data_IF_367218025984
#
_entry.id   IF_367218025984
#
_cell.length_a   1.000
_cell.length_b   1.000
_cell.length_c   1.000
_cell.angle_alpha   90.00
_cell.angle_beta   90.00
_cell.angle_gamma   90.00
#
_symmetry.space_group_name_H-M   'P 1'
#
loop_
_entity.id
_entity.type
_entity.pdbx_description
1 polymer ?
#
# COMPACT_ATOMS: atom_id res chain seq x y z
N UNK A 1 21.34 20.34 9.09
CA UNK A 1 20.85 19.29 7.62
C UNK A 1 21.82 18.08 7.41
N UNK A 2 23.32 18.78 6.86
CA UNK A 2 24.37 18.57 6.56
C UNK A 2 24.90 17.20 6.72
N UNK A 3 25.54 17.92 8.04
CA UNK A 3 26.33 15.90 8.66
C UNK A 3 25.56 14.60 9.19
N UNK A 4 23.98 15.07 9.47
CA UNK A 4 23.58 13.55 9.74
C UNK A 4 23.10 12.85 7.87
N UNK A 5 22.56 13.85 6.73
CA UNK A 5 23.01 13.36 5.27
C UNK A 5 24.32 12.72 5.14
N UNK A 6 25.23 13.59 5.43
CA UNK A 6 26.54 12.65 5.34
C UNK A 6 26.70 11.25 5.99
N UNK A 7 26.49 11.63 7.12
CA UNK A 7 26.59 9.70 7.87
C UNK A 7 25.64 9.06 7.22
N UNK A 8 24.81 9.28 6.05
CA UNK A 8 23.29 8.37 5.75
C UNK A 8 23.83 8.18 4.67
N UNK A 9 24.57 9.02 3.87
CA UNK A 9 24.95 9.00 2.49
C UNK A 9 26.52 7.76 2.37
N UNK A 10 27.05 7.73 3.63
CA UNK A 10 28.04 7.03 3.80
C UNK A 10 27.72 5.64 4.76
N UNK A 11 26.85 5.48 4.94
CA UNK A 11 26.46 4.01 5.27
C UNK A 11 25.24 3.61 4.33
N UNK A 12 24.83 4.49 3.51
CA UNK A 12 23.93 3.53 2.80
C UNK A 12 25.12 3.22 1.21
N UNK A 13 26.29 4.15 1.03
CA UNK A 13 27.27 3.63 0.39
C UNK A 13 28.06 2.58 1.00
N UNK A 14 28.33 2.20 2.10
CA UNK A 14 28.62 1.07 2.87
C UNK A 14 28.02 -0.03 2.51
N UNK A 15 26.31 -0.01 1.90
CA UNK A 15 25.63 -1.20 1.61
C UNK A 15 25.75 -1.50 0.16
N UNK A 16 25.80 -0.02 -0.21
CA UNK A 16 26.28 -0.42 -1.90
C UNK A 16 27.08 -1.76 -2.54
N UNK A 17 28.30 -2.17 -1.60
CA UNK A 17 28.82 -3.70 -2.15
C UNK A 17 28.10 -4.72 -1.81
N UNK A 18 26.92 -4.49 -1.11
CA UNK A 18 26.43 -5.54 -0.33
C UNK A 18 24.97 -5.37 -1.34
N UNK A 19 24.58 -4.44 -2.08
CA UNK A 19 23.59 -4.42 -2.86
C UNK A 19 24.19 -4.93 -4.24
N UNK A 20 25.09 -4.57 -4.75
CA UNK A 20 25.88 -5.35 -6.26
C UNK A 20 26.22 -6.70 -5.98
N UNK A 21 26.48 -6.95 -4.55
CA UNK A 21 26.45 -8.47 -4.16
C UNK A 21 25.21 -9.21 -4.51
N UNK A 22 24.19 -8.87 -4.29
CA UNK A 22 22.55 -9.13 -3.63
C UNK A 22 22.03 -9.13 -4.83
N UNK A 23 22.00 -8.13 -5.97
CA UNK A 23 21.48 -8.00 -6.99
C UNK A 23 22.18 -7.48 -8.15
N UNK A 24 22.16 -8.67 -9.16
CA UNK A 24 22.56 -8.33 -10.92
C UNK A 24 22.25 -6.83 -11.07
N UNK A 25 23.21 -6.38 -12.11
CA UNK A 25 22.46 -4.96 -12.47
C UNK A 25 21.72 -5.17 -14.16
N UNK A 26 21.05 -6.12 -14.23
CA UNK A 26 19.95 -6.54 -14.98
C UNK A 26 18.53 -6.86 -14.04
N UNK A 27 18.40 -6.66 -12.60
CA UNK A 27 17.33 -6.07 -11.89
C UNK A 27 17.05 -7.69 -10.84
N UNK A 28 17.41 -8.54 -11.28
CA UNK A 28 17.68 -10.09 -11.03
C UNK A 28 18.49 -10.47 -9.46
N UNK A 29 17.97 -11.37 -8.33
CA UNK A 29 18.26 -12.03 -7.19
C UNK A 29 19.97 -12.48 -8.56
N UNK A 30 21.38 -12.08 -7.74
CA UNK A 30 22.53 -13.00 -7.91
C UNK A 30 22.37 -14.26 -7.26
N UNK A 31 22.87 -15.07 -7.50
CA UNK A 31 23.04 -16.66 -7.62
C UNK A 31 23.37 -16.90 -5.78
N UNK A 32 24.67 -16.01 -5.59
CA UNK A 32 25.18 -15.61 -4.52
C UNK A 32 24.44 -15.05 -3.79
N UNK A 33 23.68 -13.88 -4.10
CA UNK A 33 22.46 -13.15 -3.32
C UNK A 33 21.30 -14.19 -2.64
N UNK A 34 20.78 -14.95 -3.74
CA UNK A 34 20.17 -15.45 -3.18
C UNK A 34 20.43 -16.70 -1.91
N UNK A 35 21.49 -17.16 -2.63
CA UNK A 35 22.01 -18.00 -0.96
C UNK A 35 22.49 -17.46 0.69
N UNK A 36 22.90 -16.29 0.22
CA UNK A 36 22.96 -15.30 1.44
C UNK A 36 21.90 -14.83 2.24
N UNK A 37 20.50 -14.28 1.24
CA UNK A 37 19.34 -14.17 1.60
C UNK A 37 18.72 -15.60 2.32
N UNK A 38 18.60 -16.65 1.42
CA UNK A 38 17.96 -17.86 2.63
C UNK A 38 19.38 -18.15 3.73
N UNK A 39 20.58 -17.91 3.76
CA UNK A 39 21.00 -18.31 4.96
C UNK A 39 20.54 -17.47 5.80
N UNK A 40 20.68 -16.06 5.48
CA UNK A 40 20.58 -15.16 6.94
C UNK A 40 18.96 -15.03 7.17
N UNK A 41 17.75 -15.52 5.79
CA UNK A 41 16.59 -16.03 6.53
C UNK A 41 16.42 -17.05 7.46
N UNK A 42 17.00 -17.97 6.91
CA UNK A 42 16.88 -19.04 8.03
C UNK A 42 18.04 -18.94 8.74
N UNK A 43 18.52 -18.49 9.36
CA UNK A 43 18.87 -17.98 10.44
C UNK A 43 18.35 -17.66 11.30
N UNK A 44 17.97 -16.15 11.13
CA UNK A 44 17.23 -15.63 11.61
C UNK A 44 15.74 -15.83 12.16
N UNK A 45 15.17 -16.90 11.12
CA UNK A 45 13.98 -17.75 11.34
C UNK A 45 14.77 -18.68 12.60
N UNK A 46 15.81 -19.52 12.47
CA UNK A 46 15.83 -20.17 13.49
C UNK A 46 16.43 -20.00 14.93
N UNK A 47 16.89 -18.55 15.34
CA UNK A 47 17.50 -17.93 16.61
C UNK A 47 16.26 -16.99 17.01
N UNK A 48 15.69 -16.61 16.16
CA UNK A 48 14.74 -15.47 16.55
C UNK A 48 13.36 -15.98 17.06
N UNK A 49 12.90 -17.91 16.76
CA UNK A 49 11.63 -18.15 16.82
C UNK A 49 11.59 -18.32 18.83
N UNK A 50 12.72 -18.67 19.43
CA UNK A 50 12.34 -18.38 20.96
C UNK A 50 12.29 -16.82 21.38
N UNK A 51 12.87 -15.85 20.78
CA UNK A 51 12.87 -14.19 21.38
C UNK A 51 11.21 -13.82 20.66
N UNK A 52 10.69 -14.08 19.57
CA UNK A 52 9.66 -13.75 19.25
C UNK A 52 8.19 -14.50 19.74
N UNK A 53 8.40 -15.84 20.32
CA UNK A 53 7.36 -16.83 20.87
C UNK A 53 7.38 -15.65 22.46
N UNK A 54 8.66 -15.46 23.15
CA UNK A 54 8.58 -15.17 24.35
C UNK A 54 8.23 -13.49 24.65
N UNK A 55 8.84 -13.09 23.46
CA UNK A 55 8.11 -11.42 23.85
C UNK A 55 6.26 -11.28 23.09
N UNK A 56 6.07 -12.91 22.41
CA UNK A 56 4.54 -12.38 22.11
C UNK A 56 3.58 -13.01 23.52
N UNK A 57 4.57 -13.90 24.36
CA UNK A 57 3.63 -14.50 25.29
C UNK A 57 3.64 -13.61 26.07
N UNK A 58 5.13 -12.75 26.83
CA UNK A 58 4.87 -11.36 27.73
C UNK A 58 3.65 -10.55 27.21
N UNK A 59 3.59 -9.96 25.85
CA UNK A 59 2.44 -9.78 25.65
C UNK A 59 1.31 -9.83 25.68
N UNK A 60 0.88 -11.23 25.69
CA UNK A 60 -0.12 -11.84 25.69
C UNK A 60 -0.81 -12.06 27.13
N UNK A 61 0.31 -12.10 28.58
CA UNK A 61 -0.03 -12.26 29.52
C UNK A 61 -0.23 -10.82 30.50
N UNK A 62 -0.13 -9.62 29.75
CA UNK A 62 -0.43 -8.34 30.05
C UNK A 62 -2.33 -8.33 29.74
N UNK A 63 -2.43 -7.91 30.91
CA UNK A 63 -3.92 -7.19 31.16
C UNK A 63 -4.13 -5.92 31.42
N UNK A 64 -5.62 -5.56 30.28
CA UNK A 64 -6.33 -4.23 30.48
C UNK A 64 -5.09 -2.83 30.03
N UNK A 65 -4.59 -1.73 31.15
CA UNK A 65 -4.07 -0.77 30.51
C UNK A 65 -3.01 -1.22 29.96
N UNK A 66 -1.80 -2.25 30.55
CA UNK A 66 -0.80 -1.97 30.06
C UNK A 66 -0.96 -2.57 28.95
N UNK A 67 -1.49 -3.58 28.35
CA UNK A 67 -1.52 -4.26 26.89
C UNK A 67 -1.68 -2.28 25.76
N UNK A 68 -2.99 -2.07 26.52
CA UNK A 68 -3.19 -0.68 25.39
C UNK A 68 -2.40 0.40 25.47
N UNK A 69 -0.98 0.47 26.58
CA UNK A 69 -0.31 1.00 26.08
C UNK A 69 0.92 0.75 25.59
N UNK A 70 1.09 -0.14 25.73
CA UNK A 70 2.42 -1.00 24.61
C UNK A 70 1.66 -1.43 23.23
N UNK A 71 0.21 -1.56 23.19
CA UNK A 71 -0.02 -1.16 21.48
C UNK A 71 -0.06 -0.07 20.71
N UNK A 72 -0.47 0.81 22.30
CA UNK A 72 -0.16 2.72 21.54
C UNK A 72 1.12 2.72 21.65
N UNK A 73 2.15 2.60 21.74
CA UNK A 73 3.50 2.43 21.61
C UNK A 73 4.05 1.93 20.43
N UNK A 74 3.66 0.77 20.22
CA UNK A 74 4.19 -0.13 18.85
C UNK A 74 3.46 0.54 17.75
N UNK A 75 2.55 0.64 17.74
CA UNK A 75 1.58 1.57 16.97
C UNK A 75 2.48 2.96 16.58
N UNK A 76 2.24 3.56 17.31
CA UNK A 76 3.44 4.87 17.40
C UNK A 76 4.57 4.83 16.96
N UNK A 77 5.49 3.79 17.02
CA UNK A 77 6.64 3.39 16.72
C UNK A 77 6.15 2.98 15.12
N UNK A 78 5.58 2.64 14.93
CA UNK A 78 5.80 2.13 13.69
C UNK A 78 5.00 3.21 12.79
N UNK A 79 4.24 3.80 13.11
CA UNK A 79 3.77 5.01 12.27
C UNK A 79 5.08 5.99 12.07
N UNK A 80 5.41 6.38 13.40
CA UNK A 80 7.15 7.15 13.14
C UNK A 80 7.59 6.52 12.14
N UNK A 81 7.86 5.39 12.46
CA UNK A 81 8.56 4.55 11.39
C UNK A 81 8.60 4.89 9.87
N UNK A 82 7.30 4.49 9.51
CA UNK A 82 6.42 4.74 8.45
C UNK A 82 6.61 6.45 7.67
N UNK A 83 6.74 7.75 8.31
CA UNK A 83 6.65 8.87 8.49
C UNK A 83 8.10 9.08 7.83
N UNK A 84 8.87 8.76 8.95
CA UNK A 84 10.58 8.60 8.62
C UNK A 84 10.98 8.51 7.93
N UNK A 85 10.89 6.70 7.56
CA UNK A 85 11.74 6.50 6.66
C UNK A 85 11.88 7.10 5.18
N UNK A 86 10.52 7.61 4.53
CA UNK A 86 10.63 8.02 3.06
C UNK A 86 11.38 9.20 2.74
N UNK A 87 11.84 9.69 3.95
CA UNK A 87 12.46 11.15 3.95
C UNK A 87 13.87 10.58 3.66
N UNK A 88 14.40 9.71 3.99
CA UNK A 88 15.70 9.17 4.24
C UNK A 88 16.12 8.32 3.24
N UNK A 89 15.26 7.87 1.68
CA UNK A 89 15.23 6.56 1.81
C UNK A 89 15.12 7.17 0.00
N UNK A 90 16.14 7.08 -1.08
CA UNK A 90 16.04 7.21 -1.89
C UNK A 90 15.39 7.40 -3.08
N UNK A 91 14.68 7.84 -4.69
CA UNK A 91 13.67 7.56 -4.91
C UNK A 91 13.27 6.04 -5.53
N UNK A 92 14.32 5.44 -5.81
CA UNK A 92 13.69 4.14 -6.39
C UNK A 92 13.10 3.00 -5.17
N UNK A 93 14.18 3.23 -3.90
CA UNK A 93 13.75 2.83 -2.91
C UNK A 93 12.33 3.35 -2.67
N UNK A 94 11.80 4.49 -2.13
CA UNK A 94 10.69 4.77 -2.34
C UNK A 94 9.40 4.21 -2.82
N UNK A 95 9.42 4.12 -4.09
CA UNK A 95 8.65 3.90 -5.24
C UNK A 95 8.74 2.31 -4.66
N UNK A 96 9.77 1.81 -4.31
CA UNK A 96 9.53 -0.03 -4.32
C UNK A 96 8.91 -0.26 -2.62
N UNK A 97 8.90 0.51 -1.73
CA UNK A 97 8.52 0.39 -0.65
C UNK A 97 7.01 1.24 -0.50
N UNK A 98 6.54 2.25 -1.32
CA UNK A 98 5.29 2.66 -2.10
C UNK A 98 4.50 1.11 -2.09
N UNK A 99 5.00 0.69 -3.14
CA UNK A 99 4.82 -0.60 -4.15
C UNK A 99 4.33 -1.89 -3.12
N UNK A 100 5.11 -2.11 -1.99
CA UNK A 100 5.26 -3.36 -1.23
C UNK A 100 4.43 -2.78 -0.42
N UNK A 101 3.89 -1.49 0.23
CA UNK A 101 2.52 -1.13 1.71
C UNK A 101 1.59 -1.17 0.75
N UNK A 102 1.50 -1.11 -0.75
CA UNK A 102 -0.13 -1.18 -1.15
C UNK A 102 -0.32 -2.83 -1.12
N UNK A 103 0.88 -3.52 -1.57
CA UNK A 103 0.33 -5.07 -1.44
C UNK A 103 0.04 -5.40 -0.02
N UNK A 104 1.19 -4.63 0.26
CA UNK A 104 0.87 -5.17 2.30
C UNK A 104 -0.64 -4.79 2.69
N UNK A 105 -1.24 -3.33 2.57
CA UNK A 105 -2.74 -2.80 2.77
C UNK A 105 -3.36 -4.10 2.36
N UNK A 106 -3.14 -4.55 1.05
CA UNK A 106 -3.99 -5.34 0.28
C UNK A 106 -4.36 -6.66 0.73
N UNK A 107 -2.96 -7.21 1.32
CA UNK A 107 -3.16 -8.73 2.09
C UNK A 107 -3.49 -8.52 3.19
N UNK A 108 -3.65 -7.44 4.14
CA UNK A 108 -4.09 -7.04 5.43
C UNK A 108 -5.94 -7.19 5.27
N UNK A 109 -6.67 -6.11 3.94
CA UNK A 109 -7.86 -6.42 3.76
C UNK A 109 -8.32 -7.52 3.42
N UNK A 110 -7.51 -8.68 2.66
CA UNK A 110 -7.82 -9.76 2.52
C UNK A 110 -7.72 -10.52 3.50
N UNK A 111 -7.03 -10.58 4.44
CA UNK A 111 -6.95 -11.08 5.44
C UNK A 111 -8.12 -11.17 6.71
N UNK A 112 -8.24 -9.87 6.74
CA UNK A 112 -9.66 -9.23 7.53
C UNK A 112 -10.87 -10.33 6.89
N UNK A 113 -11.38 -10.08 5.42
CA UNK A 113 -12.29 -10.50 5.07
C UNK A 113 -12.35 -11.85 4.83
N UNK A 114 -11.31 -12.96 4.40
CA UNK A 114 -11.10 -14.46 4.47
C UNK A 114 -10.88 -14.71 5.32
N UNK A 115 -9.80 -14.17 6.74
CA UNK A 115 -9.22 -14.86 7.33
C UNK A 115 -9.85 -14.80 8.62
N UNK A 116 -10.79 -13.71 8.81
CA UNK A 116 -11.79 -13.05 10.21
C UNK A 116 -13.10 -13.53 9.54
N UNK A 117 -13.77 -12.93 8.55
CA UNK A 117 -14.95 -13.05 8.62
C UNK A 117 -15.27 -14.86 7.73
N UNK A 118 -14.39 -15.10 7.28
CA UNK A 118 -14.68 -16.67 6.63
C UNK A 118 -15.31 -16.73 5.26
N UNK A 119 -15.36 -15.84 4.72
CA UNK A 119 -15.89 -15.25 3.57
C UNK A 119 -14.98 -15.58 2.39
N UNK A 120 -14.98 -16.13 1.11
CA UNK A 120 -14.68 -16.15 0.14
C UNK A 120 -14.84 -14.96 -0.90
N UNK A 121 -14.43 -13.51 -0.49
CA UNK A 121 -14.03 -12.54 -1.18
C UNK A 121 -12.92 -12.59 -2.49
N UNK A 122 -13.41 -12.56 -3.82
CA UNK A 122 -12.16 -12.58 -4.99
C UNK A 122 -12.47 -11.28 -5.75
N UNK A 123 -13.45 -10.41 -5.07
CA UNK A 123 -13.99 -9.14 -5.81
C UNK A 123 -13.22 -7.75 -5.15
N UNK A 124 -11.68 -8.29 -4.41
CA UNK A 124 -11.70 -7.17 -2.89
C UNK A 124 -10.71 -6.25 -3.81
N UNK A 125 -10.26 -6.94 -5.23
CA UNK A 125 -9.39 -5.58 -5.87
C UNK A 125 -10.17 -4.84 -6.96
N UNK A 126 -11.63 -4.87 -6.67
CA UNK A 126 -12.33 -3.54 -7.03
C UNK A 126 -12.90 -2.70 -6.18
N UNK A 127 -12.58 -2.94 -4.93
CA UNK A 127 -12.46 -1.86 -3.85
C UNK A 127 -10.87 -0.88 -3.76
N UNK A 128 -10.07 -1.84 -4.77
CA UNK A 128 -8.53 -1.03 -4.85
C UNK A 128 -8.67 -0.38 -6.06
N UNK A 129 -9.36 -0.63 -6.41
CA UNK A 129 -9.38 0.06 -8.38
C UNK A 129 -10.42 1.05 -8.11
N UNK A 130 -11.37 1.13 -7.01
CA UNK A 130 -12.46 1.92 -7.24
C UNK A 130 -11.55 3.45 -5.85
N UNK A 131 -10.62 2.89 -5.02
CA UNK A 131 -10.59 4.13 -4.56
C UNK A 131 -9.27 4.65 -4.95
N UNK A 132 -8.23 3.65 -5.42
CA UNK A 132 -6.81 4.27 -6.45
C UNK A 132 -7.41 5.26 -7.78
N UNK A 133 -8.51 4.86 -9.12
CA UNK A 133 -9.23 5.80 -9.73
C UNK A 133 -9.81 7.08 -8.79
N UNK A 134 -10.66 6.57 -7.79
CA UNK A 134 -11.06 8.13 -7.35
C UNK A 134 -10.56 9.25 -6.76
N UNK A 135 -9.19 8.81 -6.02
CA UNK A 135 -7.83 9.46 -5.56
C UNK A 135 -7.45 10.27 -6.73
N UNK A 136 -7.16 9.39 -8.21
CA UNK A 136 -6.32 9.86 -8.98
C UNK A 136 -7.40 10.86 -9.58
N UNK A 137 -7.84 10.77 -9.88
CA UNK A 137 -9.27 11.71 -10.46
C UNK A 137 -9.56 12.86 -9.97
N UNK A 138 -9.45 12.93 -8.69
CA UNK A 138 -9.67 14.13 -7.87
C UNK A 138 -8.27 15.17 -7.62
N UNK A 139 -6.69 14.49 -7.89
CA UNK A 139 -5.78 14.96 -7.97
C UNK A 139 -5.11 14.86 -9.01
N UNK A 140 -5.32 14.54 -10.20
CA UNK A 140 -4.43 14.78 -11.70
C UNK A 140 -4.58 15.87 -12.01
N UNK A 141 -3.72 16.55 -12.23
CA UNK A 141 -3.67 17.32 -13.13
C UNK A 141 -3.92 17.27 -14.40
N UNK A 142 -5.07 17.34 -14.69
CA UNK A 142 -5.48 17.92 -16.19
C UNK A 142 -4.75 16.34 -16.84
N UNK A 143 -4.98 15.33 -17.03
CA UNK A 143 -4.49 14.14 -17.59
C UNK A 143 -4.39 14.36 -19.21
N UNK A 144 -6.15 14.81 -19.89
CA UNK A 144 -5.69 15.17 -21.33
C UNK A 144 -6.84 15.80 -21.65
N UNK A 145 -7.34 16.06 -22.96
CA UNK A 145 -8.21 17.04 -23.71
C UNK A 145 -9.78 16.98 -23.50
N UNK A 146 -10.03 16.06 -23.09
CA UNK A 146 -11.64 15.31 -22.72
C UNK A 146 -11.67 15.21 -21.26
N UNK A 147 -10.82 15.99 -20.42
CA UNK A 147 -10.57 15.56 -18.86
C UNK A 147 -12.07 17.08 -18.47
N UNK A 148 -13.35 16.43 -17.38
CA UNK A 148 -14.00 17.70 -17.44
C UNK A 148 -13.44 18.94 -16.75
N UNK A 149 -13.86 20.15 -17.37
CA UNK A 149 -12.91 21.00 -16.55
C UNK A 149 -13.41 21.61 -15.51
N UNK A 150 -14.74 20.97 -15.14
CA UNK A 150 -15.52 21.23 -13.91
C UNK A 150 -14.61 19.98 -12.90
N UNK A 151 -14.10 19.09 -12.86
CA UNK A 151 -13.36 18.60 -11.85
C UNK A 151 -12.23 19.17 -10.76
N UNK A 152 -12.80 18.97 -9.42
CA UNK A 152 -11.70 19.80 -9.17
C UNK A 152 -10.26 19.57 -8.21
N UNK A 153 -9.08 20.26 -8.58
CA UNK A 153 -7.83 20.02 -8.16
C UNK A 153 -8.31 19.85 -6.77
N UNK A 154 -8.43 19.08 -6.19
CA UNK A 154 -8.37 19.16 -4.78
C UNK A 154 -7.07 18.70 -4.41
N UNK A 155 -7.39 19.20 -2.64
CA UNK A 155 -5.69 18.77 -2.08
C UNK A 155 -5.89 17.12 -1.66
N UNK A 156 -4.59 16.73 -1.70
CA UNK A 156 -4.22 15.45 -1.63
C UNK A 156 -5.62 14.56 -0.21
N UNK A 157 -5.35 15.55 0.74
CA UNK A 157 -5.79 15.27 2.20
C UNK A 157 -7.60 15.28 1.83
N UNK A 158 -7.92 16.26 0.95
CA UNK A 158 -9.52 16.36 1.27
C UNK A 158 -9.86 14.77 -0.50
N UNK A 159 -8.95 14.87 -1.00
CA UNK A 159 -9.41 13.95 -1.71
C UNK A 159 -9.47 12.11 -1.41
N UNK A 160 -8.01 12.41 -0.53
CA UNK A 160 -8.27 10.90 0.74
C UNK A 160 -9.70 10.66 1.31
N UNK A 161 -10.49 11.48 1.43
CA UNK A 161 -11.73 11.57 2.62
C UNK A 161 -12.38 11.87 1.65
N UNK A 162 -12.68 12.16 0.55
CA UNK A 162 -13.73 11.88 -0.34
C UNK A 162 -13.52 10.12 -0.62
N UNK A 163 -12.42 10.24 -1.09
CA UNK A 163 -12.17 8.67 -1.53
C UNK A 163 -12.51 7.54 -0.61
N UNK A 164 -12.66 7.88 1.29
CA UNK A 164 -12.97 7.23 2.15
C UNK A 164 -14.72 7.01 1.57
N UNK A 165 -15.51 8.30 1.68
CA UNK A 165 -16.61 8.32 1.53
C UNK A 165 -17.21 7.04 0.01
N UNK A 166 -16.51 7.72 -0.89
CA UNK A 166 -16.47 6.55 -2.24
C UNK A 166 -16.50 5.57 -2.22
N UNK A 167 -15.03 5.08 -1.40
CA UNK A 167 -14.97 3.36 -1.27
C UNK A 167 -16.13 2.74 0.05
N UNK A 168 -16.31 3.36 0.59
CA UNK A 168 -17.56 3.01 2.09
C UNK A 168 -18.66 2.68 1.02
N UNK A 169 -19.35 4.02 0.52
CA UNK A 169 -20.77 4.06 -0.65
C UNK A 169 -20.25 2.57 -1.58
N UNK A 170 -19.80 2.59 -2.51
CA UNK A 170 -19.40 1.41 -3.52
C UNK A 170 -19.83 0.35 -2.58
N UNK A 171 -18.49 0.07 -1.37
CA UNK A 171 -18.87 -1.26 0.00
C UNK A 171 -19.98 -1.42 0.14
N UNK A 172 -21.07 -0.59 0.85
CA UNK A 172 -22.22 -0.67 0.82
C UNK A 172 -22.93 -1.41 0.04
N UNK A 173 -23.23 -0.71 -1.37
CA UNK A 173 -23.96 -1.05 -3.05
C UNK A 173 -23.50 -2.43 -3.47
N UNK A 174 -22.16 -2.69 -3.23
CA UNK A 174 -22.02 -4.29 -3.86
C UNK A 174 -22.56 -5.02 -2.65
N UNK A 175 -22.07 -4.38 -1.34
CA UNK A 175 -22.70 -5.31 -0.05
C UNK A 175 -23.79 -5.82 0.11
N UNK A 176 -24.61 -4.66 -0.27
CA UNK A 176 -25.86 -4.97 -0.02
C UNK A 176 -26.54 -6.18 -0.90
N UNK A 177 -26.53 -6.40 -1.96
CA UNK A 177 -27.22 -7.79 -3.02
C UNK A 177 -25.68 -8.81 -2.42
N UNK A 178 -24.98 -8.63 -1.77
CA UNK A 178 -24.00 -9.83 -1.25
C UNK A 178 -24.31 -10.07 -0.19
N UNK A 179 -24.84 -9.52 0.39
CA UNK A 179 -25.03 -10.66 2.04
C UNK A 179 -26.19 -11.36 1.89
N UNK A 180 -27.06 -11.49 0.94
CA UNK A 180 -28.12 -12.55 1.01
C UNK A 180 -27.55 -14.07 0.48
N UNK A 181 -26.30 -13.45 -0.04
CA UNK A 181 -25.69 -15.17 -0.79
C UNK A 181 -24.82 -15.33 0.14
N UNK A 182 -24.56 -17.11 0.00
CA UNK A 182 -24.05 -18.05 1.08
C UNK A 182 -22.78 -18.85 0.10
N UNK A 183 -22.03 -19.41 0.54
CA UNK A 183 -21.06 -20.08 0.41
C UNK A 183 -20.01 -19.96 -1.25
N UNK A 184 -20.58 -20.45 -2.74
CA UNK A 184 -19.49 -20.37 -3.71
C UNK A 184 -20.36 -19.23 -4.85
N UNK A 185 -21.65 -18.96 -4.22
CA UNK A 185 -22.60 -18.12 -4.75
C UNK A 185 -21.68 -17.10 -4.66
N UNK A 186 -21.65 -16.71 -3.28
CA UNK A 186 -20.41 -15.35 -2.84
C UNK A 186 -19.13 -15.26 -3.72
N UNK A 187 -18.63 -16.10 -3.75
CA UNK A 187 -17.17 -16.32 -4.64
C UNK A 187 -17.46 -15.50 -6.12
N UNK A 188 -18.65 -16.50 -6.99
CA UNK A 188 -19.23 -16.26 -7.82
C UNK A 188 -19.28 -14.57 -8.22
N UNK A 189 -20.16 -14.11 -7.38
CA UNK A 189 -20.73 -12.75 -7.52
C UNK A 189 -19.83 -11.97 -7.25
N UNK A 190 -18.94 -11.69 -6.14
CA UNK A 190 -18.04 -10.95 -6.02
C UNK A 190 -16.83 -10.52 -7.42
N UNK A 191 -16.57 -11.87 -7.69
CA UNK A 191 -15.70 -12.22 -8.80
C UNK A 191 -16.26 -11.34 -9.99
N UNK A 192 -17.69 -11.98 -10.10
CA UNK A 192 -18.51 -10.62 -11.61
C UNK A 192 -18.20 -9.47 -11.25
N UNK A 193 -18.62 -8.80 -10.10
CA UNK A 193 -18.65 -7.08 -9.26
C UNK A 193 -16.69 -6.98 -9.74
N UNK A 194 -15.92 -7.75 -9.28
CA UNK A 194 -14.34 -7.26 -9.75
C UNK A 194 -14.26 -6.79 -11.20
N UNK A 195 -14.90 -8.08 -11.95
CA UNK A 195 -14.51 -8.20 -13.75
C UNK A 195 -15.10 -7.05 -14.01
N UNK A 196 -16.42 -6.79 -13.70
CA UNK A 196 -17.55 -5.19 -14.08
C UNK A 196 -16.49 -3.77 -14.06
N UNK A 197 -16.29 -3.84 -12.73
CA UNK A 197 -14.87 -2.58 -12.08
C UNK A 197 -14.12 -2.41 -12.80
N UNK A 198 -13.38 -3.58 -13.54
CA UNK A 198 -12.32 -4.13 -14.20
C UNK A 198 -12.27 -3.17 -15.59
N UNK A 199 -13.73 -3.74 -16.61
CA UNK A 199 -14.13 -3.39 -17.61
C UNK A 199 -14.63 -2.10 -17.61
N UNK A 200 -15.36 -1.55 -16.98
CA UNK A 200 -16.06 0.13 -16.20
C UNK A 200 -14.47 1.01 -16.40
N UNK A 201 -13.33 0.81 -15.52
CA UNK A 201 -12.20 1.32 -15.66
C UNK A 201 -11.41 1.28 -16.88
N UNK A 202 -11.84 0.22 -17.90
CA UNK A 202 -10.57 0.39 -18.95
C UNK A 202 -11.70 0.63 -20.58
N UNK A 203 -12.71 0.58 -20.16
CA UNK A 203 -14.12 1.19 -21.54
C UNK A 203 -13.59 2.35 -22.18
N UNK A 204 -13.70 2.27 -23.33
CA UNK A 204 -13.29 3.66 -24.14
C UNK A 204 -14.57 4.39 -23.72
N UNK A 205 -15.84 3.97 -23.35
CA UNK A 205 -16.53 5.16 -23.13
C UNK A 205 -16.78 5.94 -21.79
N UNK A 206 -15.79 5.14 -20.96
CA UNK A 206 -15.54 6.16 -19.62
C UNK A 206 -14.15 6.46 -19.77
N UNK A 207 -13.50 6.29 -20.68
CA UNK A 207 -11.57 6.96 -21.07
C UNK A 207 -11.68 8.59 -20.86
N UNK A 208 -12.79 9.30 -20.68
CA UNK A 208 -12.76 10.55 -20.60
C UNK A 208 -12.50 11.22 -19.26
N UNK A 209 -13.06 9.94 -18.18
CA UNK A 209 -12.55 10.68 -16.70
C UNK A 209 -11.75 9.49 -16.42
N UNK A 210 -11.34 7.88 -16.70
CA UNK A 210 -10.68 7.39 -16.01
C UNK A 210 -9.17 7.04 -16.78
N UNK A 211 -8.84 7.33 -18.13
CA UNK A 211 -8.02 7.03 -19.21
C UNK A 211 -8.31 5.86 -19.60
N UNK A 212 -9.36 5.11 -19.99
CA UNK A 212 -9.12 3.78 -20.57
C UNK A 212 -7.88 2.44 -20.14
N UNK A 213 -7.47 1.78 -21.25
CA UNK A 213 -6.07 0.84 -21.09
C UNK A 213 -4.96 1.48 -20.30
N UNK A 214 -4.72 2.79 -20.91
CA UNK A 214 -3.23 3.62 -20.33
C UNK A 214 -3.92 4.17 -19.08
N UNK A 215 -4.97 4.35 -18.43
CA UNK A 215 -5.49 4.58 -16.99
C UNK A 215 -4.57 6.19 -16.88
N UNK A 216 -4.88 6.74 -15.30
CA UNK A 216 -4.45 7.89 -15.19
C UNK A 216 -3.10 8.54 -14.57
N UNK A 217 -2.32 9.41 -15.96
CA UNK A 217 -1.40 9.52 -15.95
C UNK A 217 -1.39 10.90 -14.91
N UNK A 218 0.19 11.62 -14.61
CA UNK A 218 0.27 12.95 -14.19
C UNK A 218 -0.05 13.02 -12.93
N UNK A 219 -0.43 12.00 -11.50
CA UNK A 219 -0.54 12.12 -11.01
C UNK A 219 0.53 13.08 -9.96
N UNK A 220 -0.03 13.86 -9.43
CA UNK A 220 0.87 14.62 -8.18
C UNK A 220 1.14 14.04 -6.83
N UNK A 221 2.40 15.05 -6.43
CA UNK A 221 2.95 13.75 -5.19
C UNK A 221 2.07 14.22 -4.27
N UNK A 222 1.77 13.02 -2.54
CA UNK A 222 0.74 13.42 -1.76
C UNK A 222 1.10 14.52 -1.04
N UNK A 223 0.61 15.77 -1.19
CA UNK A 223 1.05 16.76 -0.44
C UNK A 223 0.21 16.82 0.83
N UNK A 224 0.69 16.63 1.79
CA UNK A 224 0.36 17.32 3.04
C UNK A 224 0.29 18.18 3.46
N UNK A 225 -0.72 19.29 3.40
CA UNK A 225 -0.94 20.89 3.15
C UNK A 225 -0.09 21.55 4.42
N UNK A 226 0.95 20.66 5.47
CA UNK A 226 1.49 21.57 6.37
C UNK A 226 3.05 21.36 5.96
N UNK A 227 3.74 20.70 4.79
CA UNK A 227 4.49 20.15 4.33
C UNK A 227 4.42 21.12 3.28
N UNK A 228 4.77 22.36 2.63
CA UNK A 228 4.86 22.66 1.00
C UNK A 228 6.37 21.68 0.44
N UNK A 229 5.70 21.47 -1.07
CA UNK A 229 6.54 21.10 -1.42
C UNK A 229 7.67 20.60 -1.53
N UNK A 230 7.87 19.94 -1.27
CA UNK A 230 9.83 19.31 -1.10
C UNK A 230 9.92 19.30 -2.52
N UNK A 231 10.05 20.18 -3.52
CA UNK A 231 10.19 19.96 -4.37
C UNK A 231 11.83 19.12 -5.18
N UNK A 232 11.81 18.35 -5.23
CA UNK A 232 13.51 17.53 -6.26
C UNK A 232 13.68 16.33 -6.03
N UNK A 233 12.90 15.28 -5.73
CA UNK A 233 13.29 13.83 -5.79
C UNK A 233 12.12 13.10 -6.45
#
# INVERSE_FOLDING_TARGET
MSIFQAVIDDLFGAIDPLIDLLYAKTGGLTRQGAIVIAVVSGGLSLTGRGRIKAARDDYAAKTGPERTRQTAIMLAITTVLLIVLPFFTGKIINELLANVGIFLLLALGLNIVVGLAGILDLGYVAFFAVGGYTTAVLTAARPGESWPDWLPHTPWIVALLITIVIAAMVGLFIGAPVIRMRGDYLAIVTLGFGEIIRILFLSDWLNGFFGGAQGIINIPAAEFGFIGEVSGV
#
